data_IF_045783031027
#
_entry.id   IF_045783031027
#
_cell.length_a   1.000
_cell.length_b   1.000
_cell.length_c   1.000
_cell.angle_alpha   90.00
_cell.angle_beta   90.00
_cell.angle_gamma   90.00
#
_symmetry.space_group_name_H-M   'P 1'
#
loop_
_entity.id
_entity.type
_entity.pdbx_description
1 polymer ?
#
# COMPACT_ATOMS: atom_id res chain seq x y z
N UNK A 1 -11.85 18.73 -13.83
CA UNK A 1 -10.92 18.16 -14.03
C UNK A 1 -10.46 17.88 -15.51
N UNK A 2 -9.37 18.37 -15.76
CA UNK A 2 -9.20 18.36 -17.58
C UNK A 2 -8.82 16.56 -17.68
N UNK A 3 -9.61 16.16 -18.37
CA UNK A 3 -9.33 14.55 -19.02
C UNK A 3 -8.20 13.78 -19.40
N UNK A 4 -7.14 14.49 -19.64
CA UNK A 4 -5.99 14.16 -19.52
C UNK A 4 -4.78 14.56 -18.39
N UNK A 5 -5.48 15.28 -17.68
CA UNK A 5 -4.36 14.84 -16.14
C UNK A 5 -4.92 14.21 -15.54
N UNK A 6 -4.23 13.18 -14.80
CA UNK A 6 -4.32 12.06 -13.56
C UNK A 6 -4.13 13.36 -12.35
N UNK A 7 -5.66 12.30 -11.46
CA UNK A 7 -5.83 13.01 -9.92
C UNK A 7 -4.68 12.96 -9.38
N UNK A 8 -4.61 13.23 -8.59
CA UNK A 8 -3.56 13.33 -7.17
C UNK A 8 -2.87 11.53 -7.10
N UNK A 9 -4.19 11.00 -6.70
CA UNK A 9 -4.42 9.57 -6.10
C UNK A 9 -3.72 8.74 -7.19
N UNK A 10 -4.22 8.96 -8.65
CA UNK A 10 -4.05 7.97 -9.85
C UNK A 10 -2.36 7.90 -9.89
N UNK A 11 -1.65 9.68 -9.62
CA UNK A 11 -0.32 9.88 -9.98
C UNK A 11 0.20 9.01 -8.65
N UNK A 12 -0.41 8.99 -7.26
CA UNK A 12 0.47 8.04 -6.65
C UNK A 12 0.38 6.88 -6.73
N UNK A 13 -0.76 6.75 -7.09
CA UNK A 13 -1.00 4.92 -7.32
C UNK A 13 0.03 4.57 -8.40
N UNK A 14 -0.08 5.39 -9.60
CA UNK A 14 0.98 4.87 -9.93
C UNK A 14 2.25 4.72 -9.99
N UNK A 15 2.72 6.09 -9.65
CA UNK A 15 4.03 6.18 -8.69
C UNK A 15 4.96 4.99 -8.11
N UNK A 16 4.13 4.31 -6.99
CA UNK A 16 4.67 3.91 -6.19
C UNK A 16 3.99 2.23 -6.51
N UNK A 17 3.27 1.86 -7.02
CA UNK A 17 2.41 0.89 -8.21
C UNK A 17 3.61 0.56 -9.33
N UNK A 18 4.02 0.81 -9.84
CA UNK A 18 5.10 0.68 -10.83
C UNK A 18 6.23 0.69 -10.72
N UNK A 19 6.43 0.41 -9.48
CA UNK A 19 8.16 -0.04 -9.22
C UNK A 19 7.66 -1.30 -8.03
N UNK A 20 6.53 -1.38 -7.27
CA UNK A 20 6.64 -2.07 -6.13
C UNK A 20 5.99 -3.39 -7.24
N UNK A 21 5.11 -3.09 -8.13
CA UNK A 21 4.73 -4.99 -8.55
C UNK A 21 6.04 -5.38 -8.97
N UNK A 22 7.32 -4.90 -9.41
CA UNK A 22 7.85 -5.66 -9.74
C UNK A 22 8.82 -7.04 -8.73
N UNK A 23 8.27 -6.41 -7.72
CA UNK A 23 8.40 -7.30 -6.39
C UNK A 23 7.18 -8.54 -6.01
N UNK A 24 6.42 -8.15 -6.49
CA UNK A 24 5.11 -9.21 -7.01
C UNK A 24 5.24 -10.23 -8.34
N UNK A 25 4.98 -11.13 -7.91
CA UNK A 25 5.44 -12.09 -8.73
C UNK A 25 3.84 -12.74 -9.95
N UNK A 26 3.22 -12.63 -9.26
CA UNK A 26 1.53 -13.03 -9.42
C UNK A 26 0.57 -11.35 -10.43
N UNK A 27 1.52 -10.52 -9.96
CA UNK A 27 0.89 -8.97 -9.83
C UNK A 27 -0.76 -9.15 -10.23
N UNK A 28 -1.24 -9.60 -9.32
CA UNK A 28 -2.59 -9.57 -8.60
C UNK A 28 -2.68 -8.67 -7.14
N UNK A 29 -3.56 -7.50 -7.42
CA UNK A 29 -3.15 -6.21 -6.51
C UNK A 29 -5.11 -6.52 -5.46
N UNK A 30 -5.20 -6.66 -4.56
CA UNK A 30 -6.39 -6.61 -3.91
C UNK A 30 -6.46 -4.90 -3.52
N UNK A 31 -7.72 -4.05 -4.04
CA UNK A 31 -7.76 -2.85 -3.97
C UNK A 31 -8.77 -2.75 -3.87
N UNK A 32 -8.96 -1.78 -2.39
CA UNK A 32 -10.08 -1.20 -2.06
C UNK A 32 -10.11 0.59 -1.84
N UNK A 33 -11.73 0.91 -1.81
CA UNK A 33 -11.90 2.25 -1.46
C UNK A 33 -12.38 2.12 0.10
N UNK A 34 -12.25 3.34 0.50
CA UNK A 34 -12.91 3.58 1.91
C UNK A 34 -13.18 4.73 2.17
N UNK A 35 -14.54 5.16 2.68
CA UNK A 35 -15.04 6.43 3.31
C UNK A 35 -16.12 7.10 1.63
N UNK A 36 -17.00 5.78 1.96
CA UNK A 36 -17.85 6.10 1.02
C UNK A 36 -19.30 5.67 1.25
N UNK A 37 -20.56 6.34 0.68
CA UNK A 37 -21.94 5.45 0.22
C UNK A 37 -21.96 4.97 -1.33
N UNK A 38 -22.10 3.26 -0.40
CA UNK A 38 -22.00 2.48 -1.93
C UNK A 38 -23.97 2.57 -2.42
N UNK A 39 -23.66 2.25 -3.64
CA UNK A 39 -25.00 2.05 -4.54
C UNK A 39 -25.51 0.35 -3.92
N UNK A 40 -26.73 0.21 -4.38
CA UNK A 40 -27.79 1.17 -4.54
C UNK A 40 -28.72 1.77 -3.16
N UNK A 41 -28.09 0.93 -2.01
CA UNK A 41 -29.15 2.37 -0.78
C UNK A 41 -27.89 3.10 -0.49
N UNK A 42 -27.17 3.46 -0.11
CA UNK A 42 -26.17 4.32 0.03
C UNK A 42 -25.99 4.06 1.64
N UNK A 43 -25.07 3.14 1.92
CA UNK A 43 -24.85 2.10 2.83
C UNK A 43 -23.65 2.73 3.23
N UNK A 44 -22.67 3.33 4.10
CA UNK A 44 -21.53 4.10 4.25
C UNK A 44 -20.66 2.39 4.59
N UNK A 45 -19.74 2.88 3.74
CA UNK A 45 -18.60 1.70 3.86
C UNK A 45 -17.61 2.21 4.04
N UNK A 46 -16.49 1.95 5.28
CA UNK A 46 -15.01 2.12 5.34
C UNK A 46 -14.34 1.27 5.01
N UNK A 47 -14.41 0.29 3.89
CA UNK A 47 -13.18 -0.76 3.46
C UNK A 47 -14.40 -1.88 2.40
N UNK A 48 -14.22 -1.44 1.04
CA UNK A 48 -15.32 -2.06 -0.18
C UNK A 48 -14.30 -2.19 -1.56
N UNK A 49 -14.57 -3.63 -2.02
CA UNK A 49 -13.63 -3.78 -3.19
C UNK A 49 -13.76 -2.65 -4.55
N UNK A 50 -12.61 -2.17 -5.15
CA UNK A 50 -12.68 -1.39 -5.95
C UNK A 50 -13.31 -1.54 -7.28
N UNK A 51 -13.09 -2.96 -7.40
CA UNK A 51 -13.76 -3.94 -8.89
C UNK A 51 -15.15 -4.32 -8.51
N UNK A 52 -15.97 -4.25 -7.42
CA UNK A 52 -17.16 -4.42 -6.86
C UNK A 52 -17.10 -6.09 -7.07
N UNK A 53 -15.95 -6.89 -6.61
CA UNK A 53 -16.26 -8.20 -6.37
C UNK A 53 -15.85 -8.50 -4.81
N UNK A 54 -16.66 -8.77 -3.81
CA UNK A 54 -16.28 -9.27 -2.47
C UNK A 54 -15.38 -10.46 -3.23
N UNK A 55 -16.13 -11.58 -3.61
CA UNK A 55 -15.33 -12.62 -3.48
C UNK A 55 -13.71 -12.34 -3.62
N UNK A 56 -13.38 -11.99 -4.82
CA UNK A 56 -12.10 -11.80 -5.02
C UNK A 56 -12.26 -10.03 -5.86
N UNK A 57 -11.35 -8.94 -4.80
CA UNK A 57 -11.07 -7.89 -5.26
C UNK A 57 -9.91 -8.06 -5.52
N UNK A 58 -8.59 -8.55 -6.44
CA UNK A 58 -7.43 -8.54 -6.50
C UNK A 58 -7.82 -7.93 -7.92
N UNK A 59 -6.91 -7.03 -8.48
CA UNK A 59 -6.78 -6.28 -10.12
C UNK A 59 -5.43 -7.04 -10.12
N UNK A 60 -5.70 -6.91 -11.47
CA UNK A 60 -4.71 -7.47 -12.25
C UNK A 60 -4.00 -6.04 -12.70
N UNK A 61 -2.42 -6.09 -12.47
CA UNK A 61 -1.87 -5.35 -12.74
C UNK A 61 -1.90 -4.04 -11.91
N UNK A 62 -1.26 -2.75 -11.74
CA UNK A 62 -1.03 -1.34 -11.48
C UNK A 62 -2.02 -0.80 -12.48
N UNK A 63 -2.41 -0.72 -13.51
CA UNK A 63 -3.42 -0.71 -14.87
C UNK A 63 -4.80 -1.07 -14.42
N UNK A 64 -4.98 -2.27 -14.30
CA UNK A 64 -6.29 -3.17 -13.03
C UNK A 64 -6.69 -2.36 -11.79
N UNK A 65 -5.99 -1.87 -11.08
CA UNK A 65 -6.35 -0.73 -9.91
C UNK A 65 -6.86 0.35 -10.34
N UNK A 66 -6.20 1.15 -11.28
CA UNK A 66 -6.16 2.34 -11.82
C UNK A 66 -7.71 2.28 -12.32
N UNK A 67 -7.88 1.12 -13.26
CA UNK A 67 -9.04 1.25 -14.13
C UNK A 67 -10.30 1.26 -12.77
N UNK A 68 -9.73 0.21 -11.81
CA UNK A 68 -10.87 0.02 -10.80
C UNK A 68 -11.54 1.33 -10.24
N UNK A 69 -10.14 2.13 -9.40
CA UNK A 69 -10.43 2.93 -9.23
C UNK A 69 -11.47 3.92 -10.15
N UNK A 70 -10.88 4.15 -11.32
CA UNK A 70 -11.83 5.11 -12.45
C UNK A 70 -13.48 4.64 -12.05
N UNK A 71 -13.38 3.44 -12.51
CA UNK A 71 -14.60 2.85 -12.36
C UNK A 71 -15.56 2.89 -10.98
N UNK A 72 -14.74 2.79 -10.11
CA UNK A 72 -15.25 3.18 -8.69
C UNK A 72 -15.78 4.52 -8.40
N UNK A 73 -14.66 5.12 -8.82
CA UNK A 73 -15.26 6.87 -8.70
C UNK A 73 -16.75 7.01 -9.31
N UNK A 74 -16.55 6.75 -10.10
CA UNK A 74 -18.17 7.30 -11.06
C UNK A 74 -19.54 6.61 -10.60
N UNK A 75 -19.23 5.47 -9.74
CA UNK A 75 -20.52 4.72 -8.72
C UNK A 75 -20.85 4.76 -7.37
N UNK A 76 -19.56 5.61 -6.56
CA UNK A 76 -19.52 5.06 -5.06
C UNK A 76 -19.72 7.14 -5.06
N UNK A 77 -20.67 7.45 -3.93
CA UNK A 77 -20.43 8.92 -3.24
C UNK A 77 -19.57 8.93 -2.18
N UNK A 78 -18.28 9.77 -2.59
CA UNK A 78 -17.45 10.36 -1.76
C UNK A 78 -18.35 10.57 -0.13
N UNK A 79 -17.76 9.82 1.16
CA UNK A 79 -18.14 10.52 2.19
C UNK A 79 -17.24 10.69 3.47
N UNK A 80 -17.95 10.62 4.54
CA UNK A 80 -17.04 10.55 5.42
C UNK A 80 -17.23 9.72 6.75
N UNK A 81 -16.08 9.52 7.79
CA UNK A 81 -15.32 9.87 8.51
C UNK A 81 -14.25 8.91 7.43
N UNK A 82 -13.23 9.36 7.80
CA UNK A 82 -11.92 8.49 6.91
C UNK A 82 -11.15 7.61 8.25
N UNK A 83 -11.11 6.22 7.97
CA UNK A 83 -11.21 5.30 8.79
C UNK A 83 -9.76 4.29 8.51
N UNK A 84 -8.77 4.47 9.29
CA UNK A 84 -7.68 3.56 8.58
C UNK A 84 -7.87 2.28 9.38
N UNK A 85 -8.00 1.92 10.36
CA UNK A 85 -8.56 1.20 11.03
C UNK A 85 -8.87 -0.78 10.67
N UNK A 86 -9.84 -0.14 9.52
CA UNK A 86 -10.43 -1.28 9.12
C UNK A 86 -9.16 -1.84 7.83
N UNK A 87 -9.04 -1.07 7.16
CA UNK A 87 -8.27 -1.75 5.50
C UNK A 87 -6.60 -2.46 6.66
N UNK A 88 -6.37 -1.58 7.97
CA UNK A 88 -5.15 -2.23 8.14
C UNK A 88 -5.91 -3.52 8.84
N UNK A 89 -6.51 -3.93 9.33
CA UNK A 89 -6.58 -5.14 10.30
C UNK A 89 -6.89 -6.15 9.52
N UNK A 90 -7.63 -5.59 7.71
CA UNK A 90 -7.60 -6.21 6.65
C UNK A 90 -6.23 -7.23 6.11
N UNK A 91 -5.66 -6.52 6.16
CA UNK A 91 -4.02 -6.74 5.91
C UNK A 91 -3.43 -7.35 6.80
N UNK A 92 -3.57 -7.26 7.64
CA UNK A 92 -3.53 -7.71 9.38
C UNK A 92 -3.36 -9.27 9.34
N UNK A 93 -4.92 -9.40 8.85
CA UNK A 93 -5.22 -10.86 8.84
C UNK A 93 -4.90 -11.68 8.13
N UNK A 94 -4.33 -11.06 6.61
CA UNK A 94 -3.80 -11.71 5.24
C UNK A 94 -2.47 -12.48 5.84
N UNK A 95 -1.84 -11.19 5.95
CA UNK A 95 -0.01 -11.24 6.98
C UNK A 95 -0.12 -12.25 8.16
N UNK A 96 -1.09 -12.30 8.83
CA UNK A 96 -0.87 -12.88 9.91
C UNK A 96 -0.70 -14.74 9.17
N UNK A 97 -1.40 -14.99 8.43
CA UNK A 97 -0.94 -16.33 7.90
C UNK A 97 0.16 -17.05 7.59
N UNK A 98 1.00 -15.87 7.21
CA UNK A 98 2.55 -16.17 6.73
C UNK A 98 3.70 -15.92 7.96
N UNK A 99 4.31 -17.02 8.12
CA UNK A 99 5.48 -17.00 8.94
C UNK A 99 6.64 -17.75 8.53
N UNK A 100 7.04 -18.35 7.27
CA UNK A 100 7.98 -18.88 6.40
C UNK A 100 8.70 -17.61 6.19
N UNK A 101 7.89 -16.42 5.60
CA UNK A 101 8.95 -15.51 5.28
C UNK A 101 8.34 -15.65 3.43
N UNK A 102 7.92 -16.46 3.18
CA UNK A 102 7.14 -16.75 1.81
C UNK A 102 6.48 -15.87 1.21
N UNK A 103 6.24 -14.68 1.65
CA UNK A 103 5.46 -13.41 1.61
C UNK A 103 5.67 -12.25 2.32
N UNK A 104 5.33 -10.90 2.29
CA UNK A 104 5.74 -9.99 2.74
C UNK A 104 4.85 -8.65 1.85
N UNK A 105 3.72 -8.19 2.85
CA UNK A 105 2.60 -7.61 2.54
C UNK A 105 3.08 -6.03 2.59
N UNK A 106 2.80 -5.07 1.23
CA UNK A 106 2.85 -3.54 1.80
C UNK A 106 1.69 -3.30 1.56
N UNK A 107 0.84 -2.71 2.35
CA UNK A 107 -0.25 -1.51 2.31
C UNK A 107 -0.03 -0.51 1.75
N UNK A 108 -0.45 0.18 0.91
CA UNK A 108 -0.74 1.60 0.55
C UNK A 108 -2.04 2.09 0.50
N UNK A 109 -1.90 3.32 1.54
CA UNK A 109 -2.87 4.02 1.77
C UNK A 109 -2.75 5.54 1.08
N UNK A 110 -3.89 5.66 0.33
CA UNK A 110 -3.66 7.35 -0.20
C UNK A 110 -4.70 8.13 0.46
N UNK A 111 -4.71 9.15 1.18
CA UNK A 111 -5.63 9.79 1.63
C UNK A 111 -5.43 11.59 1.38
N UNK A 112 -6.40 12.09 1.37
CA UNK A 112 -6.71 13.56 1.33
C UNK A 112 -6.29 14.31 2.49
N UNK A 113 -7.16 13.74 3.28
CA UNK A 113 -7.85 14.18 4.78
C UNK A 113 -7.20 13.34 6.00
N UNK A 114 -7.59 14.11 7.31
CA UNK A 114 -7.44 13.71 8.31
C UNK A 114 -7.91 12.51 8.57
N UNK A 115 -7.18 11.66 9.77
CA UNK A 115 -7.74 10.12 10.40
C UNK A 115 -8.47 10.76 11.15
N UNK A 116 -10.00 9.78 11.42
CA UNK A 116 -11.14 10.04 12.05
C UNK A 116 -10.94 9.12 13.67
N UNK A 117 -9.86 7.99 13.18
CA UNK A 117 -10.14 6.16 14.47
C UNK A 117 -8.49 6.72 14.62
N UNK A 118 -7.73 7.58 14.97
CA UNK A 118 -6.05 7.77 15.53
C UNK A 118 -6.28 6.91 16.04
N UNK A 119 -6.62 6.03 17.63
CA UNK A 119 -6.76 5.50 18.62
C UNK A 119 -6.71 3.95 18.10
N UNK A 120 -7.73 3.58 17.30
CA UNK A 120 -8.00 2.58 17.04
C UNK A 120 -6.93 2.37 15.68
N UNK A 121 -6.24 2.69 14.74
CA UNK A 121 -5.37 2.53 13.89
C UNK A 121 -3.76 2.99 14.52
N UNK A 122 -3.75 3.56 15.82
CA UNK A 122 -2.60 3.01 16.74
C UNK A 122 -2.56 1.45 17.00
N UNK A 123 -3.57 1.53 17.55
CA UNK A 123 -3.85 -0.27 17.92
C UNK A 123 -3.63 -1.23 16.89
N UNK A 124 -4.09 -0.96 15.81
CA UNK A 124 -3.74 -1.88 14.63
C UNK A 124 -2.60 -2.11 13.97
N UNK A 125 -1.66 -0.55 14.68
CA UNK A 125 0.07 -0.64 13.67
C UNK A 125 0.44 -1.25 14.92
N UNK A 126 0.03 -0.93 16.36
CA UNK A 126 0.99 -1.73 17.10
C UNK A 126 0.33 -3.21 17.07
N UNK A 127 -0.45 -3.89 16.65
CA UNK A 127 -0.75 -5.30 16.45
C UNK A 127 0.08 -5.63 15.44
N UNK A 128 -0.40 -5.05 14.08
CA UNK A 128 0.40 -5.51 12.83
C UNK A 128 1.98 -5.62 12.85
N UNK A 129 2.50 -4.53 13.57
CA UNK A 129 4.22 -4.46 14.17
C UNK A 129 5.03 -5.67 14.15
N UNK A 130 4.02 -6.88 14.64
CA UNK A 130 4.74 -8.16 14.49
C UNK A 130 4.38 -9.04 13.59
N UNK A 131 3.90 -8.83 12.59
CA UNK A 131 3.02 -9.64 10.95
C UNK A 131 4.49 -9.22 9.90
N UNK A 132 4.24 -9.59 9.01
CA UNK A 132 5.35 -9.84 7.76
C UNK A 132 4.84 -8.71 6.85
N UNK A 133 4.41 -7.37 7.30
CA UNK A 133 3.62 -6.16 6.30
C UNK A 133 4.47 -4.87 7.19
N UNK A 134 4.42 -3.58 5.59
CA UNK A 134 4.18 -2.96 5.92
C UNK A 134 3.07 -2.00 5.54
N UNK A 135 3.55 -0.58 6.04
CA UNK A 135 2.01 0.60 5.85
C UNK A 135 2.73 1.32 5.51
N UNK A 136 2.45 1.70 3.90
CA UNK A 136 2.83 3.31 3.06
C UNK A 136 1.72 4.53 3.09
N UNK A 137 1.52 5.72 3.81
CA UNK A 137 0.85 6.53 3.88
C UNK A 137 0.97 7.30 2.66
N UNK A 138 0.13 7.73 1.83
CA UNK A 138 0.62 8.90 0.79
C UNK A 138 -0.36 10.01 1.06
N UNK A 139 -0.04 11.17 1.80
CA UNK A 139 -0.88 12.22 1.81
C UNK A 139 -0.86 13.26 0.20
N UNK A 140 -2.21 12.98 0.08
CA UNK A 140 -2.42 14.42 -1.26
C UNK A 140 -3.03 15.44 -1.03
N UNK A 141 -2.97 16.16 -1.83
CA UNK A 141 -3.94 17.64 -1.32
C UNK A 141 -3.45 18.65 -0.43
N UNK A 142 -4.20 19.44 0.34
CA UNK A 142 -3.41 20.48 1.05
C UNK A 142 -4.39 20.11 2.14
N UNK A 143 -4.46 19.20 2.75
CA UNK A 143 -4.43 19.16 4.22
C UNK A 143 -3.51 19.22 5.35
N UNK A 144 -3.81 19.30 6.50
CA UNK A 144 -1.95 18.97 7.34
C UNK A 144 -2.42 17.84 7.72
N UNK A 145 -0.81 17.20 8.00
CA UNK A 145 -0.66 15.82 7.91
C UNK A 145 -0.22 15.64 9.12
N UNK A 146 0.01 16.16 10.04
CA UNK A 146 0.41 15.86 11.30
C UNK A 146 0.43 14.86 12.52
N UNK A 147 -1.15 14.75 12.04
CA UNK A 147 -1.55 12.81 12.23
C UNK A 147 -0.97 11.92 11.62
N UNK A 148 -0.60 11.86 10.61
CA UNK A 148 0.81 10.46 9.83
C UNK A 148 1.84 10.96 10.32
N UNK A 149 2.32 12.00 10.57
CA UNK A 149 3.57 12.13 10.88
C UNK A 149 3.82 11.70 12.54
N UNK A 150 3.13 11.58 13.04
CA UNK A 150 2.80 10.90 14.34
C UNK A 150 2.96 9.38 14.10
N UNK A 151 2.27 8.94 13.01
CA UNK A 151 1.98 7.26 12.80
C UNK A 151 3.53 6.72 12.14
N UNK A 152 4.51 7.59 11.62
CA UNK A 152 5.43 7.54 10.75
C UNK A 152 6.66 6.96 11.45
N UNK A 153 6.69 6.74 12.77
CA UNK A 153 7.23 5.91 13.96
C UNK A 153 9.00 6.27 14.11
N UNK A 154 9.39 6.79 13.11
CA UNK A 154 10.86 7.76 12.79
C UNK A 154 11.22 7.95 14.15
N UNK A 155 10.77 9.31 14.76
CA UNK A 155 11.03 9.96 16.36
C UNK A 155 11.05 9.32 17.68
N UNK A 156 9.51 8.70 17.37
CA UNK A 156 8.90 7.75 18.59
C UNK A 156 8.40 6.48 17.87
N UNK A 157 8.17 5.32 18.01
CA UNK A 157 7.48 4.09 18.54
C UNK A 157 6.64 4.17 18.71
N UNK A 158 5.30 4.09 17.57
CA UNK A 158 3.83 3.99 17.77
C UNK A 158 3.62 3.19 18.80
N UNK A 159 2.55 3.99 19.77
CA UNK A 159 2.21 2.90 21.20
C UNK A 159 0.45 3.08 21.36
N UNK A 160 0.19 2.09 21.85
CA UNK A 160 -1.44 2.40 21.96
C UNK A 160 -1.60 1.31 23.45
N UNK A 161 -2.39 2.08 24.37
CA UNK A 161 -2.72 1.29 25.48
C UNK A 161 -1.53 0.53 26.47
N UNK A 162 -0.51 1.44 26.30
CA UNK A 162 0.77 0.57 27.24
C UNK A 162 1.49 -0.19 26.46
N UNK A 163 1.28 -0.60 25.24
CA UNK A 163 2.36 -1.23 24.28
C UNK A 163 3.39 -0.76 23.50
N UNK A 164 4.21 -0.24 23.00
CA UNK A 164 4.52 0.24 21.74
C UNK A 164 4.66 -0.75 20.73
N UNK A 165 4.97 -0.70 19.33
CA UNK A 165 5.04 -1.56 18.24
C UNK A 165 6.38 -2.55 18.21
N UNK A 166 6.52 -3.30 17.85
CA UNK A 166 7.45 -4.29 18.21
C UNK A 166 8.73 -3.71 16.98
N UNK A 167 8.42 -2.98 15.57
CA UNK A 167 9.31 -2.79 14.61
C UNK A 167 8.33 -1.40 14.38
N UNK A 168 9.51 -1.09 13.42
CA UNK A 168 8.67 0.31 12.67
C UNK A 168 8.25 -0.40 11.56
N UNK A 169 7.00 0.40 11.09
CA UNK A 169 5.89 -0.51 9.74
C UNK A 169 5.31 0.28 9.23
N UNK A 170 5.43 1.69 9.78
CA UNK A 170 4.43 2.91 8.69
C UNK A 170 5.95 3.60 8.19
N UNK A 171 5.32 4.38 6.70
CA UNK A 171 6.03 5.61 6.17
C UNK A 171 5.03 6.17 5.96
N UNK A 172 4.99 7.57 6.22
CA UNK A 172 4.07 8.76 5.92
C UNK A 172 4.84 9.45 4.63
N UNK A 173 4.15 9.45 3.65
CA UNK A 173 4.92 10.53 2.66
C UNK A 173 3.98 11.66 1.98
N UNK A 174 3.78 13.22 2.00
CA UNK A 174 2.83 13.91 2.09
C UNK A 174 3.34 14.50 0.14
N UNK A 175 2.70 14.15 -0.79
CA UNK A 175 2.62 14.02 -2.41
C UNK A 175 3.42 15.49 -2.39
N UNK A 176 2.40 16.35 -2.15
CA UNK A 176 2.76 17.89 -2.26
C UNK A 176 4.36 18.23 -1.99
N UNK A 177 4.94 17.45 -1.56
CA UNK A 177 6.19 17.85 -1.53
C UNK A 177 7.02 17.64 -2.92
N UNK A 178 6.53 16.98 -3.12
CA UNK A 178 7.39 16.21 -5.12
C UNK A 178 6.41 16.54 -6.30
N UNK A 179 5.26 17.71 -5.86
CA UNK A 179 4.87 18.40 -7.10
C UNK A 179 5.33 19.49 -7.32
N UNK A 180 6.06 19.14 -8.70
CA UNK A 180 6.65 20.39 -9.14
C UNK A 180 5.77 21.41 -10.06
N UNK A 181 6.11 23.21 -9.42
CA UNK A 181 5.18 23.91 -9.98
C UNK A 181 5.62 24.13 -11.52
N UNK A 182 7.07 23.66 -12.08
CA UNK A 182 7.52 23.68 -13.75
C UNK A 182 6.66 22.37 -14.20
N UNK A 183 5.92 21.59 -13.67
CA UNK A 183 4.65 20.67 -14.14
C UNK A 183 5.36 19.04 -14.84
N UNK A 184 6.56 19.17 -14.35
CA UNK A 184 7.48 17.47 -14.83
C UNK A 184 7.17 16.42 -13.97
N UNK A 185 5.77 16.05 -14.12
CA UNK A 185 5.37 14.92 -13.17
C UNK A 185 6.66 13.80 -13.46
N UNK A 186 7.15 13.61 -14.42
CA UNK A 186 8.02 12.04 -14.12
C UNK A 186 8.75 12.51 -12.99
N UNK A 187 9.80 13.45 -12.55
CA UNK A 187 10.74 13.44 -11.81
C UNK A 187 9.91 13.47 -10.58
N UNK A 188 8.67 14.09 -10.88
CA UNK A 188 8.02 14.14 -9.17
C UNK A 188 7.66 13.12 -9.01
N UNK A 189 6.94 12.26 -9.82
CA UNK A 189 6.94 10.80 -9.75
C UNK A 189 8.39 9.99 -9.03
N UNK A 190 9.40 10.15 -9.30
CA UNK A 190 10.35 9.49 -9.49
C UNK A 190 10.58 9.32 -7.91
N UNK A 191 11.03 10.53 -7.50
CA UNK A 191 11.33 11.05 -6.48
C UNK A 191 10.00 10.90 -5.04
N UNK A 192 8.93 11.07 -5.05
CA UNK A 192 7.80 10.27 -4.40
C UNK A 192 8.51 8.86 -4.38
N UNK A 193 8.44 7.93 -5.34
CA UNK A 193 8.69 7.14 -5.29
C UNK A 193 10.20 5.96 -4.51
N UNK A 194 11.48 7.13 -4.80
CA UNK A 194 12.45 6.96 -3.77
C UNK A 194 11.70 6.56 -2.50
N UNK A 195 11.07 7.82 -1.99
CA UNK A 195 11.29 8.96 -0.44
C UNK A 195 10.12 7.67 0.01
N UNK A 196 9.35 6.79 -0.80
CA UNK A 196 7.99 6.03 -0.41
C UNK A 196 8.68 4.78 -0.26
N UNK A 197 9.45 4.58 -0.80
CA UNK A 197 9.84 2.90 -0.71
C UNK A 197 11.46 3.08 -0.26
N UNK A 198 11.90 4.08 0.47
CA UNK A 198 12.87 4.03 1.44
C UNK A 198 13.33 2.79 2.50
N UNK A 199 11.97 2.80 2.83
CA UNK A 199 12.19 1.92 3.92
C UNK A 199 11.67 0.67 4.48
N UNK A 200 11.23 0.42 2.99
CA UNK A 200 10.34 -1.05 2.90
C UNK A 200 11.98 -2.11 3.16
N UNK A 201 12.91 -2.08 2.56
CA UNK A 201 14.05 -3.27 2.69
C UNK A 201 14.63 -3.30 4.11
N UNK A 202 14.29 -2.06 4.91
CA UNK A 202 14.38 -2.15 5.98
C UNK A 202 14.01 -2.86 7.01
N UNK A 203 12.53 -2.43 6.91
CA UNK A 203 11.81 -2.96 7.37
C UNK A 203 10.99 -4.66 6.95
N UNK A 204 11.39 -4.91 6.24
CA UNK A 204 11.32 -6.18 5.05
C UNK A 204 12.51 -6.93 6.28
N UNK A 205 13.61 -6.47 6.44
CA UNK A 205 14.96 -7.25 6.81
C UNK A 205 14.69 -7.54 8.45
N UNK A 206 14.25 -6.16 9.06
CA UNK A 206 13.80 -6.47 10.37
C UNK A 206 13.14 -7.61 10.90
N UNK A 207 11.96 -7.86 9.63
CA UNK A 207 10.73 -8.91 10.34
C UNK A 207 11.81 -9.83 10.06
N UNK A 208 12.22 -10.07 9.14
CA UNK A 208 13.07 -11.70 8.80
C UNK A 208 14.00 -11.82 9.51
N UNK A 209 15.03 -10.92 9.96
CA UNK A 209 15.83 -11.14 11.06
C UNK A 209 15.31 -11.62 12.46
N UNK A 210 14.69 -10.70 12.63
CA UNK A 210 13.74 -11.15 14.61
C UNK A 210 12.69 -12.19 14.16
N UNK A 211 12.51 -13.17 13.14
CA UNK A 211 11.78 -14.62 13.03
C UNK A 211 13.17 -15.22 12.79
N UNK A 212 14.38 -15.18 12.43
CA UNK A 212 15.44 -16.43 12.03
C UNK A 212 15.12 -17.16 10.79
N UNK A 213 14.44 -15.87 9.64
CA UNK A 213 13.99 -16.31 8.56
C UNK A 213 15.38 -16.31 7.85
N UNK A 214 15.80 -16.81 6.62
CA UNK A 214 17.06 -17.05 6.48
C UNK A 214 16.40 -16.83 4.62
N UNK A 215 17.58 -16.29 3.65
CA UNK A 215 17.02 -16.14 2.44
C UNK A 215 16.88 -17.70 1.67
N UNK A 216 15.81 -17.75 0.96
CA UNK A 216 15.93 -19.15 0.35
C UNK A 216 16.92 -18.97 -0.89
N UNK A 217 17.05 -20.06 -1.19
CA UNK A 217 18.50 -20.17 -1.86
C UNK A 217 18.35 -20.01 -3.30
N UNK A 218 19.28 -19.22 -3.83
CA UNK A 218 18.74 -18.46 -5.74
C UNK A 218 18.15 -19.76 -6.27
N UNK A 219 17.37 -19.63 -7.46
CA UNK A 219 16.63 -20.67 -8.76
C UNK A 219 17.71 -21.23 -9.12
N UNK A 220 17.86 -22.68 -9.59
CA UNK A 220 18.85 -22.97 -10.05
C UNK A 220 19.44 -22.16 -11.38
N UNK A 221 20.09 -21.99 -11.91
CA UNK A 221 20.53 -21.31 -13.51
C UNK A 221 20.05 -22.06 -14.48
N UNK A 222 18.55 -21.51 -15.33
CA UNK A 222 18.66 -22.59 -16.39
C UNK A 222 19.48 -23.39 -16.91
N UNK A 223 19.18 -24.60 -16.84
CA UNK A 223 19.85 -25.57 -17.85
C UNK A 223 20.15 -25.09 -19.26
N UNK A 224 21.20 -25.31 -19.83
CA UNK A 224 21.91 -24.75 -20.87
C UNK A 224 20.84 -25.14 -21.97
N UNK A 225 20.55 -24.92 -22.83
CA UNK A 225 19.98 -25.18 -24.31
C UNK A 225 20.31 -26.20 -24.11
N UNK A 226 19.95 -27.90 -23.97
CA UNK A 226 19.81 -28.95 -25.18
C UNK A 226 20.77 -28.52 -26.27
N UNK A 227 21.85 -29.10 -26.48
CA UNK A 227 22.21 -29.06 -28.43
C UNK A 227 20.81 -30.01 -28.93
N UNK A 228 20.48 -29.49 -30.35
CA UNK A 228 19.35 -30.19 -31.23
C UNK A 228 20.24 -31.71 -31.44
N UNK A 229 19.57 -32.20 -31.67
CA UNK A 229 20.07 -34.00 -32.36
C UNK A 229 20.47 -33.35 -33.50
N UNK A 230 21.65 -33.80 -33.90
CA UNK A 230 21.90 -34.16 -35.00
C UNK A 230 21.85 -35.01 -36.22
N UNK A 231 20.78 -34.42 -36.92
CA UNK A 231 20.11 -35.48 -37.84
C UNK A 231 21.02 -36.45 -38.57
N UNK A 232 21.08 -37.89 -39.11
CA UNK A 232 21.65 -38.58 -40.09
C UNK A 232 21.55 -38.14 -41.30
#
# INVERSE_FOLDING_TARGET
MSPYQLSAYAMALKAVGEIIQDYDSDKLFPAYGFGAKLPPEGRISHQFPLNNNDEDPACAGIEGVLESYFQSLRTVQLYGPTYFAPVINQVARAAAKISDGSQYYVLLIITDGVISDMTQTKEAIVSASSLPMSIIIVGVGPAMFEAMEELDGDDVRVSSRGRYAERDIVQFVPFRDYVDRSGNHVLSMARLAKDVLAEIPEQLLSYMRTRDIQPRPPPPANPSPTPAPEHP
#
